data_IF_266501885098
#
_entry.id   IF_266501885098
#
_cell.length_a   1.000
_cell.length_b   1.000
_cell.length_c   1.000
_cell.angle_alpha   90.00
_cell.angle_beta   90.00
_cell.angle_gamma   90.00
#
_symmetry.space_group_name_H-M   'P 1'
#
loop_
_entity.id
_entity.type
_entity.pdbx_description
1 polymer ?
#
# COMPACT_ATOMS: atom_id res chain seq x y z
N UNK A 1 14.28 -0.74 14.12
CA UNK A 1 16.12 -0.92 13.34
C UNK A 1 15.41 -2.17 12.72
N UNK A 2 15.21 -3.39 13.07
CA UNK A 2 15.18 -4.46 12.58
C UNK A 2 14.23 -4.29 10.69
N UNK A 3 13.40 -3.39 10.76
CA UNK A 3 12.67 -3.49 9.41
C UNK A 3 13.77 -2.72 8.48
N UNK A 4 14.71 -2.08 9.07
CA UNK A 4 15.91 -1.89 7.80
C UNK A 4 16.66 -2.69 6.99
N UNK A 5 16.73 -4.03 7.63
CA UNK A 5 17.36 -5.22 6.92
C UNK A 5 16.56 -5.79 5.63
N UNK A 6 15.10 -5.75 6.19
CA UNK A 6 13.96 -5.83 4.78
C UNK A 6 14.24 -5.03 3.39
N UNK A 7 15.50 -3.92 3.00
CA UNK A 7 15.84 -3.32 2.22
C UNK A 7 16.57 -4.20 1.41
N UNK A 8 16.35 -3.62 0.04
CA UNK A 8 16.84 -4.44 -1.05
C UNK A 8 18.60 -3.80 -1.24
N UNK A 9 19.07 -4.47 -1.00
CA UNK A 9 20.68 -4.76 -1.50
C UNK A 9 21.19 -4.34 -2.65
N UNK A 10 21.61 -3.51 -3.19
CA UNK A 10 21.91 -2.78 -4.10
C UNK A 10 23.46 -3.73 -4.63
N UNK A 11 23.89 -3.86 -5.98
CA UNK A 11 24.70 -4.44 -6.09
C UNK A 11 25.81 -3.14 -7.04
N UNK A 12 27.06 -3.13 -5.40
CA UNK A 12 28.22 -2.33 -5.51
C UNK A 12 28.83 -2.01 -7.19
N UNK A 13 29.18 -3.03 -7.88
CA UNK A 13 29.44 -3.46 -8.54
C UNK A 13 29.34 -2.64 -10.21
N UNK A 14 27.40 -2.21 -10.01
CA UNK A 14 27.30 -2.12 -11.14
C UNK A 14 26.67 -0.24 -10.57
N UNK A 15 26.90 -0.15 -9.44
CA UNK A 15 26.51 1.35 -9.51
C UNK A 15 27.56 2.15 -8.62
N UNK A 16 28.67 1.65 -8.17
CA UNK A 16 29.79 2.32 -8.16
C UNK A 16 30.35 3.67 -9.20
N UNK A 17 30.22 4.91 -8.54
CA UNK A 17 30.66 5.87 -9.15
C UNK A 17 29.28 6.36 -10.04
N UNK A 18 28.21 5.95 -9.60
CA UNK A 18 26.76 6.53 -10.45
C UNK A 18 26.21 7.14 -9.43
N UNK A 19 25.08 7.91 -10.37
CA UNK A 19 24.48 8.46 -9.72
C UNK A 19 23.15 7.91 -9.37
N UNK A 20 22.74 7.50 -8.04
CA UNK A 20 21.48 6.69 -7.73
C UNK A 20 20.29 7.23 -8.32
N UNK A 21 19.88 8.69 -8.21
CA UNK A 21 18.88 9.02 -8.64
C UNK A 21 18.79 9.02 -10.32
N UNK A 22 20.05 8.83 -10.81
CA UNK A 22 19.74 8.87 -12.62
C UNK A 22 20.01 8.03 -13.30
N UNK A 23 21.18 6.82 -12.71
CA UNK A 23 21.57 5.90 -13.11
C UNK A 23 20.62 4.91 -14.13
N UNK A 24 20.82 4.16 -15.33
CA UNK A 24 20.28 3.49 -15.92
C UNK A 24 19.32 2.42 -15.30
N UNK A 25 20.20 1.77 -14.40
CA UNK A 25 19.84 0.60 -13.88
C UNK A 25 18.79 1.00 -13.15
N UNK A 26 18.02 1.88 -13.08
CA UNK A 26 16.68 2.18 -12.27
C UNK A 26 15.56 1.65 -13.18
N UNK A 27 15.84 1.62 -14.60
CA UNK A 27 15.15 1.00 -16.02
C UNK A 27 15.39 -0.25 -16.42
N UNK A 28 17.23 -1.04 -15.60
CA UNK A 28 17.01 -2.29 -16.19
C UNK A 28 17.60 -2.48 -14.86
N UNK A 29 16.83 -2.97 -13.66
CA UNK A 29 17.61 -3.41 -12.05
C UNK A 29 17.79 -4.93 -12.28
N UNK A 30 18.86 -5.14 -11.35
CA UNK A 30 19.54 -6.65 -11.21
C UNK A 30 19.53 -6.97 -9.89
N UNK A 31 19.01 -8.00 -9.39
CA UNK A 31 17.95 -8.52 -8.21
C UNK A 31 18.53 -9.97 -8.36
N UNK A 32 18.16 -10.29 -7.20
CA UNK A 32 18.66 -11.76 -6.66
C UNK A 32 17.01 -12.29 -6.48
N UNK A 33 16.28 -12.01 -6.60
CA UNK A 33 14.92 -12.14 -6.62
C UNK A 33 14.40 -13.58 -7.53
N UNK A 34 12.88 -13.83 -7.72
CA UNK A 34 12.61 -15.21 -7.87
C UNK A 34 11.96 -14.84 -9.16
N UNK A 35 12.22 -13.88 -9.41
CA UNK A 35 11.79 -12.80 -11.14
C UNK A 35 13.05 -11.81 -11.18
N UNK A 36 13.16 -12.02 -12.58
CA UNK A 36 14.19 -10.77 -13.63
C UNK A 36 13.06 -10.31 -14.06
N UNK A 37 14.03 -8.79 -13.80
CA UNK A 37 13.10 -7.61 -14.91
C UNK A 37 13.97 -8.09 -16.32
N UNK A 38 12.28 -7.81 -17.33
CA UNK A 38 12.40 -8.08 -18.74
C UNK A 38 12.72 -6.93 -19.65
N UNK A 39 11.17 -6.10 -19.32
CA UNK A 39 10.54 -5.07 -20.09
C UNK A 39 10.18 -4.01 -19.19
N UNK A 40 10.04 -2.62 -19.66
CA UNK A 40 9.02 -1.52 -18.87
C UNK A 40 8.66 -0.84 -20.01
N UNK A 41 7.33 -0.66 -20.35
CA UNK A 41 6.43 0.09 -21.30
C UNK A 41 6.14 0.98 -20.74
N UNK A 42 6.90 1.97 -20.27
CA UNK A 42 6.69 3.04 -19.34
C UNK A 42 5.37 4.44 -20.32
N UNK A 43 5.07 3.91 -21.15
CA UNK A 43 3.90 4.59 -22.10
C UNK A 43 3.01 3.72 -21.87
N UNK A 44 2.47 2.26 -22.29
CA UNK A 44 1.67 1.36 -21.43
C UNK A 44 1.31 1.35 -19.61
N UNK A 45 2.40 1.34 -19.34
CA UNK A 45 2.37 1.56 -17.89
C UNK A 45 2.32 0.30 -17.55
N UNK A 46 3.33 -0.71 -18.29
CA UNK A 46 3.50 -2.31 -17.81
C UNK A 46 4.72 -2.47 -17.61
N UNK A 47 5.32 -3.39 -16.35
CA UNK A 47 6.22 -3.99 -16.47
C UNK A 47 6.36 -5.48 -16.59
N UNK A 48 7.29 -6.03 -17.80
CA UNK A 48 7.58 -7.53 -17.51
C UNK A 48 8.15 -8.17 -16.52
N UNK A 49 8.07 -8.83 -16.01
CA UNK A 49 9.23 -10.09 -15.28
C UNK A 49 9.12 -11.35 -15.85
N UNK A 50 10.21 -12.19 -15.69
CA UNK A 50 9.97 -13.57 -16.24
C UNK A 50 10.66 -13.95 -14.69
N UNK A 51 10.44 -15.35 -14.41
CA UNK A 51 10.86 -16.35 -13.94
C UNK A 51 12.34 -16.59 -14.04
N UNK A 52 12.97 -16.08 -12.39
CA UNK A 52 14.85 -16.32 -12.26
C UNK A 52 15.09 -18.19 -12.30
N UNK A 53 14.98 -18.90 -13.17
CA UNK A 53 15.80 -20.37 -13.48
C UNK A 53 16.86 -20.60 -12.39
N UNK A 54 17.92 -19.45 -12.15
CA UNK A 54 18.78 -19.69 -11.00
C UNK A 54 18.41 -18.97 -9.76
N UNK A 55 17.40 -19.05 -9.43
CA UNK A 55 17.42 -18.67 -8.21
C UNK A 55 17.26 -20.15 -7.34
N UNK A 56 18.28 -19.22 -5.92
CA UNK A 56 18.49 -20.35 -5.06
C UNK A 56 17.44 -20.61 -4.11
N UNK A 57 16.26 -20.58 -4.02
CA UNK A 57 15.40 -21.16 -3.09
C UNK A 57 14.85 -21.69 -4.20
N UNK A 58 12.63 -22.22 -4.26
CA UNK A 58 12.12 -22.99 -5.25
C UNK A 58 11.66 -22.16 -6.30
N UNK A 59 12.08 -22.56 -7.13
CA UNK A 59 11.84 -21.50 -8.65
C UNK A 59 10.44 -20.97 -8.97
N UNK A 60 9.35 -20.46 -9.30
CA UNK A 60 8.17 -20.21 -9.32
C UNK A 60 7.76 -21.03 -10.58
N UNK A 61 6.73 -21.42 -10.22
CA UNK A 61 5.76 -22.02 -11.14
C UNK A 61 5.34 -21.43 -12.43
N UNK A 62 4.74 -19.71 -12.07
CA UNK A 62 4.63 -18.72 -12.98
C UNK A 62 5.59 -18.25 -13.47
N UNK A 63 5.60 -18.21 -14.71
CA UNK A 63 6.74 -17.64 -15.83
C UNK A 63 7.02 -16.49 -16.18
N UNK A 64 5.76 -15.65 -15.95
CA UNK A 64 5.75 -14.34 -16.49
C UNK A 64 4.14 -13.81 -15.70
N UNK A 65 5.04 -12.50 -15.18
CA UNK A 65 4.30 -11.83 -14.57
C UNK A 65 4.55 -10.26 -15.21
N UNK A 66 3.21 -9.92 -15.83
CA UNK A 66 3.12 -8.37 -16.00
C UNK A 66 2.43 -7.58 -15.06
N UNK A 67 3.06 -6.53 -14.31
CA UNK A 67 2.09 -5.80 -13.43
C UNK A 67 1.93 -4.54 -14.66
N UNK A 68 0.52 -4.04 -15.19
CA UNK A 68 -0.22 -2.91 -15.22
C UNK A 68 -0.60 -1.92 -14.61
N UNK A 69 -0.41 -0.79 -14.33
CA UNK A 69 -0.93 0.30 -13.88
C UNK A 69 -2.02 0.70 -14.00
N UNK A 70 -3.36 1.03 -12.99
CA UNK A 70 -4.57 1.11 -13.71
C UNK A 70 -4.97 1.79 -12.51
N UNK A 71 -5.35 3.13 -12.89
CA UNK A 71 -5.95 4.09 -11.63
C UNK A 71 -7.31 4.25 -11.99
N UNK A 72 -7.88 3.72 -11.95
CA UNK A 72 -9.43 3.28 -11.75
C UNK A 72 -10.01 2.09 -11.18
N UNK A 73 -10.86 2.32 -10.21
CA UNK A 73 -11.14 0.96 -9.33
C UNK A 73 -12.26 0.54 -9.98
N UNK A 74 -12.98 0.91 -11.06
CA UNK A 74 -14.21 0.26 -11.76
C UNK A 74 -13.68 -0.34 -12.79
N UNK A 75 -12.51 0.02 -13.69
CA UNK A 75 -11.91 -0.24 -14.51
C UNK A 75 -10.82 -1.65 -14.12
N UNK A 76 -10.25 -1.42 -13.18
CA UNK A 76 -9.34 -2.60 -12.22
C UNK A 76 -10.75 -4.04 -12.19
N UNK A 77 -11.61 -3.62 -11.72
CA UNK A 77 -12.79 -4.68 -11.34
C UNK A 77 -13.32 -5.09 -12.79
N UNK A 78 -13.56 -5.13 -13.67
CA UNK A 78 -13.92 -5.06 -14.98
C UNK A 78 -12.89 -5.69 -15.34
N UNK A 79 -11.39 -5.29 -15.53
CA UNK A 79 -10.72 -6.85 -16.13
C UNK A 79 -9.94 -7.81 -15.77
N UNK A 80 -10.51 -7.72 -14.15
CA UNK A 80 -10.81 -8.81 -13.62
C UNK A 80 -12.04 -9.99 -13.22
N UNK A 81 -13.25 -9.16 -13.89
CA UNK A 81 -14.57 -9.86 -13.69
C UNK A 81 -14.17 -10.81 -15.62
N UNK A 82 -13.56 -9.39 -16.30
CA UNK A 82 -13.42 -9.93 -17.83
C UNK A 82 -12.56 -11.23 -17.74
N UNK A 83 -11.35 -11.51 -17.24
CA UNK A 83 -9.79 -12.56 -17.55
C UNK A 83 -8.89 -11.63 -17.74
N UNK A 84 -8.93 -10.23 -18.19
CA UNK A 84 -7.92 -9.62 -18.35
C UNK A 84 -7.09 -9.66 -17.47
N UNK A 85 -7.12 -9.60 -16.19
CA UNK A 85 -6.17 -9.67 -15.06
C UNK A 85 -6.41 -10.80 -14.52
N UNK A 86 -5.70 -11.26 -13.98
CA UNK A 86 -5.73 -12.57 -12.80
C UNK A 86 -5.66 -12.27 -11.40
N UNK A 87 -4.72 -11.08 -11.32
CA UNK A 87 -4.85 -10.44 -10.05
C UNK A 87 -5.19 -9.08 -9.70
N UNK A 88 -5.92 -8.52 -9.02
CA UNK A 88 -6.35 -7.10 -8.87
C UNK A 88 -5.87 -6.72 -7.13
N UNK A 89 -5.60 -5.56 -7.18
CA UNK A 89 -5.75 -4.85 -5.72
C UNK A 89 -6.65 -3.92 -5.66
N UNK A 90 -7.74 -4.12 -4.63
CA UNK A 90 -8.51 -3.38 -5.19
C UNK A 90 -9.08 -2.61 -3.74
N UNK A 91 -9.99 -1.37 -4.08
CA UNK A 91 -10.13 -0.74 -2.19
C UNK A 91 -11.48 -1.73 -2.22
N UNK A 92 -11.56 -1.85 -0.47
CA UNK A 92 -12.58 -1.87 -0.22
C UNK A 92 -14.35 -2.71 -0.68
N UNK A 93 -14.54 -1.14 -1.54
CA UNK A 93 -15.82 -0.71 -1.91
C UNK A 93 -16.20 -1.60 -3.37
N UNK A 94 -15.01 -1.69 -3.71
CA UNK A 94 -14.49 -2.73 -5.08
C UNK A 94 -14.25 -3.93 -4.97
N UNK A 95 -13.41 -4.38 -3.93
CA UNK A 95 -13.19 -5.76 -3.57
C UNK A 95 -14.64 -6.81 -3.11
N UNK A 96 -15.39 -5.77 -2.46
CA UNK A 96 -16.39 -6.66 -1.63
C UNK A 96 -17.42 -7.46 -2.56
N UNK A 97 -17.56 -7.17 -3.87
CA UNK A 97 -18.32 -7.21 -4.95
C UNK A 97 -17.80 -8.93 -5.06
N UNK A 98 -16.35 -9.59 -4.73
CA UNK A 98 -15.63 -11.01 -5.13
C UNK A 98 -15.50 -11.57 -3.85
N UNK A 99 -16.22 -10.94 -2.89
CA UNK A 99 -16.10 -11.82 -1.63
C UNK A 99 -17.01 -12.53 -1.27
N UNK A 100 -16.72 -14.15 -1.48
CA UNK A 100 -17.67 -15.31 -1.44
C UNK A 100 -18.27 -15.80 -3.03
N UNK A 101 -17.44 -14.89 -4.02
CA UNK A 101 -18.17 -15.57 -5.18
C UNK A 101 -17.33 -16.34 -6.06
N UNK A 102 -18.07 -17.33 -6.27
CA UNK A 102 -17.48 -18.84 -6.81
C UNK A 102 -16.50 -18.05 -7.92
N UNK A 103 -15.20 -18.84 -8.25
CA UNK A 103 -14.19 -18.28 -8.94
C UNK A 103 -13.08 -17.59 -8.91
N UNK A 104 -13.33 -16.96 -7.56
CA UNK A 104 -12.77 -15.71 -7.23
C UNK A 104 -12.16 -15.99 -5.70
N UNK A 105 -10.64 -15.69 -5.65
CA UNK A 105 -10.16 -16.05 -4.16
C UNK A 105 -9.77 -14.50 -3.58
N UNK A 106 -10.24 -14.06 -2.27
CA UNK A 106 -10.46 -12.75 -1.99
C UNK A 106 -9.41 -13.04 -1.01
N UNK A 107 -8.19 -11.99 -0.73
CA UNK A 107 -7.49 -11.94 0.55
C UNK A 107 -8.20 -10.54 0.93
N UNK A 108 -7.82 -10.62 2.21
CA UNK A 108 -7.86 -9.12 3.14
C UNK A 108 -6.22 -8.66 3.78
N UNK A 109 -5.79 -7.73 4.04
CA UNK A 109 -4.34 -7.40 4.65
C UNK A 109 -4.89 -6.28 5.35
N UNK A 110 -4.50 -6.57 6.53
CA UNK A 110 -4.48 -5.11 7.29
C UNK A 110 -3.35 -4.17 7.16
N UNK A 111 -3.17 -3.49 6.58
CA UNK A 111 -2.15 -2.34 6.73
C UNK A 111 -1.50 -2.10 7.97
N UNK A 112 -0.42 -1.48 8.15
CA UNK A 112 0.00 -0.54 8.56
C UNK A 112 -0.30 1.51 8.71
N UNK A 113 -1.16 1.95 7.36
CA UNK A 113 -1.82 2.58 7.16
C UNK A 113 -2.34 3.57 8.24
N UNK A 114 -2.08 4.61 8.69
CA UNK A 114 -2.73 5.88 9.40
C UNK A 114 -3.25 6.82 8.67
N UNK A 115 -4.49 7.17 8.74
CA UNK A 115 -5.29 8.10 8.15
C UNK A 115 -6.11 9.37 9.08
N UNK A 116 -5.04 10.69 9.29
CA UNK A 116 -5.94 11.35 10.24
C UNK A 116 -5.72 13.04 9.36
N UNK A 117 -6.46 14.25 10.31
CA UNK A 117 -6.32 15.02 10.00
C UNK A 117 -4.89 15.97 10.23
N UNK A 118 -4.58 16.62 9.65
CA UNK A 118 -2.89 17.23 10.55
C UNK A 118 -3.74 18.77 10.29
N UNK A 119 -3.62 19.63 11.49
CA UNK A 119 -3.68 20.83 11.25
C UNK A 119 -2.61 21.95 11.00
N UNK A 120 -2.70 22.57 10.23
CA UNK A 120 -1.76 23.50 9.71
C UNK A 120 -1.64 24.49 10.49
N UNK A 121 -0.81 24.24 11.57
CA UNK A 121 -0.18 25.44 12.68
C UNK A 121 0.81 26.38 12.42
N UNK A 122 0.69 27.05 11.35
CA UNK A 122 1.25 28.31 10.69
C UNK A 122 0.36 29.45 10.67
N UNK A 123 -0.70 28.75 10.21
CA UNK A 123 -1.90 29.43 9.73
C UNK A 123 -2.48 30.24 11.20
N UNK A 124 -2.84 31.77 11.37
CA UNK A 124 -3.35 32.70 12.22
C UNK A 124 -4.40 31.98 12.93
N UNK A 125 -5.28 31.53 12.26
CA UNK A 125 -6.37 30.45 12.35
C UNK A 125 -6.17 30.02 13.95
N UNK A 126 -4.97 28.52 13.30
CA UNK A 126 -4.60 27.65 14.12
C UNK A 126 -3.71 27.89 15.64
N UNK A 127 -3.02 29.33 15.32
CA UNK A 127 -2.29 29.67 16.07
C UNK A 127 -2.67 30.25 17.09
N UNK A 128 -3.84 30.67 17.01
CA UNK A 128 -4.78 31.10 17.86
C UNK A 128 -6.01 30.42 18.94
N UNK A 129 -6.51 29.38 17.75
CA UNK A 129 -7.49 28.17 18.55
C UNK A 129 -6.80 27.00 18.36
N UNK A 130 -5.19 26.40 18.80
CA UNK A 130 -4.76 25.50 18.76
C UNK A 130 -5.44 24.54 19.80
N UNK A 131 -5.84 24.80 20.88
CA UNK A 131 -6.79 24.43 21.97
C UNK A 131 -8.05 23.68 21.21
N UNK A 132 -8.44 24.20 20.44
CA UNK A 132 -9.61 23.57 20.00
C UNK A 132 -9.39 22.64 19.17
N UNK A 133 -8.51 21.62 18.68
CA UNK A 133 -8.28 20.95 17.98
C UNK A 133 -8.37 19.26 18.75
N UNK A 134 -7.90 19.45 19.97
CA UNK A 134 -9.09 18.50 21.08
C UNK A 134 -10.79 18.39 20.73
N UNK A 135 -10.95 19.26 20.73
CA UNK A 135 -12.52 19.19 20.25
C UNK A 135 -13.15 18.97 19.14
N UNK A 136 -12.60 18.91 17.86
CA UNK A 136 -12.46 18.17 16.82
C UNK A 136 -12.98 16.60 17.03
N UNK A 137 -12.09 15.99 17.85
CA UNK A 137 -11.81 14.46 17.91
C UNK A 137 -13.44 13.91 18.41
N UNK A 138 -13.63 15.31 19.46
CA UNK A 138 -15.08 14.32 19.85
C UNK A 138 -16.78 14.73 18.60
N UNK A 139 -16.33 15.68 17.61
CA UNK A 139 -17.14 15.49 16.81
C UNK A 139 -17.17 14.92 15.65
N UNK A 140 -15.93 14.01 15.44
CA UNK A 140 -15.32 12.55 14.74
C UNK A 140 -16.40 11.28 15.06
N UNK A 141 -17.32 11.00 14.74
CA UNK A 141 -17.68 9.79 14.49
C UNK A 141 -17.00 8.80 13.47
N UNK A 142 -15.79 8.35 14.02
CA UNK A 142 -14.84 7.82 13.49
C UNK A 142 -15.64 5.94 12.87
N UNK A 143 -16.50 5.41 13.98
CA UNK A 143 -17.03 3.98 13.75
C UNK A 143 -17.88 4.47 12.52
N UNK A 144 -18.72 5.40 12.53
CA UNK A 144 -19.76 6.40 11.00
C UNK A 144 -19.22 5.96 9.79
N UNK A 145 -17.92 7.28 10.01
CA UNK A 145 -16.91 6.86 8.83
C UNK A 145 -15.84 5.77 8.31
N UNK A 146 -15.72 4.50 9.06
CA UNK A 146 -15.34 3.15 8.93
C UNK A 146 -16.51 2.66 7.80
N UNK A 147 -17.75 2.81 8.32
CA UNK A 147 -18.85 1.50 8.22
C UNK A 147 -19.40 2.45 6.71
N UNK A 148 -19.37 3.57 6.30
CA UNK A 148 -19.98 4.26 5.49
C UNK A 148 -18.66 4.62 4.64
N UNK A 149 -17.09 5.44 4.71
CA UNK A 149 -16.25 5.40 3.54
C UNK A 149 -15.58 4.06 3.08
N UNK A 150 -15.10 2.78 4.27
CA UNK A 150 -14.14 2.21 3.79
C UNK A 150 -15.24 0.66 3.99
N UNK A 151 -16.36 0.56 3.92
CA UNK A 151 -17.07 -0.52 3.63
C UNK A 151 -17.27 -1.33 4.79
N UNK A 152 -16.78 -0.64 6.33
CA UNK A 152 -16.69 -1.57 7.38
C UNK A 152 -14.72 -2.22 7.36
N UNK A 153 -14.12 -1.78 7.13
CA UNK A 153 -12.63 -2.43 6.95
C UNK A 153 -11.55 -0.97 7.25
N UNK A 154 -11.39 -1.42 8.91
CA UNK A 154 -10.76 -0.69 9.51
C UNK A 154 -11.06 -0.35 10.77
N UNK A 155 -9.79 0.00 11.51
CA UNK A 155 -10.14 0.34 13.30
C UNK A 155 -9.86 1.62 13.62
N UNK A 156 -10.81 2.19 14.35
CA UNK A 156 -10.64 3.65 15.12
C UNK A 156 -9.28 3.59 15.31
N UNK A 157 -8.25 5.05 14.61
CA UNK A 157 -7.24 5.27 15.00
C UNK A 157 -6.35 5.78 16.31
N UNK A 158 -5.77 5.28 17.42
CA UNK A 158 -5.67 5.93 19.13
C UNK A 158 -4.56 6.34 19.06
N UNK A 159 -3.55 6.44 17.74
CA UNK A 159 -2.48 6.64 17.65
C UNK A 159 -1.72 7.01 16.38
N UNK A 160 -0.99 7.46 15.53
CA UNK A 160 -0.31 7.35 14.82
C UNK A 160 0.01 6.12 14.45
N UNK A 161 0.79 5.21 15.54
CA UNK A 161 1.54 4.65 15.32
C UNK A 161 0.09 2.63 15.43
N UNK A 162 -0.18 2.29 14.87
CA UNK A 162 -1.44 1.36 14.75
C UNK A 162 -1.07 0.43 15.11
N UNK A 163 0.40 -0.69 14.27
CA UNK A 163 0.74 -1.64 15.00
C UNK A 163 2.54 -1.67 15.01
N UNK A 164 2.67 -1.43 16.51
CA UNK A 164 3.66 -1.59 16.54
C UNK A 164 3.66 -2.98 17.60
N UNK A 165 4.80 -3.58 17.76
CA UNK A 165 5.45 -5.16 18.61
C UNK A 165 5.59 -4.18 19.88
N UNK A 166 5.90 -2.81 19.95
CA UNK A 166 6.23 -2.04 21.34
C UNK A 166 4.57 -2.01 21.93
N UNK A 167 3.62 -1.97 21.48
CA UNK A 167 2.43 -1.45 21.91
C UNK A 167 1.79 -0.71 21.66
N UNK A 168 0.82 -0.93 20.73
CA UNK A 168 -0.50 0.97 20.71
C UNK A 168 -1.02 0.88 22.08
N UNK A 169 -1.16 2.08 22.57
CA UNK A 169 -2.09 2.09 23.56
C UNK A 169 -3.43 2.27 23.36
N UNK A 170 -4.13 1.64 23.41
CA UNK A 170 -5.59 2.10 23.19
C UNK A 170 -6.01 2.71 24.15
N UNK A 171 -5.85 2.39 25.24
CA UNK A 171 -5.95 3.53 26.33
C UNK A 171 -6.05 4.82 26.36
N UNK A 172 -4.78 5.21 25.23
CA UNK A 172 -5.01 6.82 25.28
C UNK A 172 -5.72 7.58 24.64
N UNK A 173 -7.19 6.90 24.09
CA UNK A 173 -8.23 7.14 23.15
C UNK A 173 -9.08 8.09 24.70
N UNK A 174 -8.56 9.50 24.85
CA UNK A 174 -9.10 9.90 25.57
C UNK A 174 -10.48 10.77 24.92
N UNK A 175 -10.66 10.74 24.05
CA UNK A 175 -11.32 11.01 23.37
C UNK A 175 -12.65 9.95 22.57
N UNK A 176 -13.96 10.20 23.05
CA UNK A 176 -15.37 9.54 22.27
C UNK A 176 -16.51 10.65 21.59
N UNK A 177 -16.50 10.14 20.44
CA UNK A 177 -17.62 11.00 19.91
C UNK A 177 -18.92 10.86 21.08
N UNK A 178 -19.52 12.66 20.69
CA UNK A 178 -20.74 12.66 21.40
C UNK A 178 -21.18 13.93 20.49
#
# INVERSE_FOLDING_TARGET
MLDYFTMGILPEHLLEGEDVNTTSFNQNPVGTGRYKFEDWDATGGMITLKRNEDYYGKVPNIETVVYRTVSDETTKATMLQSGEADLAWLNSNYASQFKDKDGYNYWEFTTADYRGAAMDMSTDFWKENGDSIGVLNYALDKDSIIAGVLAGQGEPAYSPIQRNPLGTDKEANIYSYD
#
